data_IF_371948593099
#
_entry.id   IF_371948593099
#
_cell.length_a   1.000
_cell.length_b   1.000
_cell.length_c   1.000
_cell.angle_alpha   90.00
_cell.angle_beta   90.00
_cell.angle_gamma   90.00
#
_symmetry.space_group_name_H-M   'P 1'
#
loop_
_entity.id
_entity.type
_entity.pdbx_description
1 polymer ?
#
# COMPACT_ATOMS: atom_id res chain seq x y z
N UNK A 1 0.92 2.19 -7.96
CA UNK A 1 1.24 1.16 -7.87
C UNK A 1 0.71 -0.08 -7.72
N UNK A 2 0.80 -1.15 -8.42
CA UNK A 2 -0.01 -2.56 -8.23
C UNK A 2 1.01 -3.14 -7.81
N UNK A 3 0.34 -4.69 -7.69
CA UNK A 3 1.36 -5.85 -7.07
C UNK A 3 2.51 -5.97 -8.08
N UNK A 4 2.86 -5.57 -8.58
CA UNK A 4 3.80 -6.35 -9.49
C UNK A 4 5.08 -4.89 -9.47
N UNK A 5 4.67 -4.37 -9.00
CA UNK A 5 5.66 -3.04 -8.47
C UNK A 5 6.59 -3.27 -7.40
N UNK A 6 8.53 -3.49 -7.67
CA UNK A 6 8.90 -4.21 -6.40
C UNK A 6 9.14 -3.10 -5.35
N UNK A 7 8.90 -2.07 -5.89
CA UNK A 7 9.11 -0.44 -5.26
C UNK A 7 7.82 -0.76 -3.95
N UNK A 8 6.49 -1.08 -3.91
CA UNK A 8 5.00 -1.47 -3.11
C UNK A 8 5.78 -2.75 -2.19
N UNK A 9 6.20 -3.67 -2.76
CA UNK A 9 6.58 -4.72 -2.21
C UNK A 9 7.17 -4.59 -0.91
N UNK A 10 8.39 -3.84 -0.90
CA UNK A 10 9.58 -3.51 -0.07
C UNK A 10 8.84 -2.21 0.87
N UNK A 11 8.18 -1.49 0.15
CA UNK A 11 7.25 -0.18 1.03
C UNK A 11 6.15 -1.00 2.10
N UNK A 12 5.33 -2.24 1.92
CA UNK A 12 4.54 -2.68 2.49
C UNK A 12 5.29 -4.07 4.21
N UNK A 13 6.49 -4.21 3.36
CA UNK A 13 7.54 -4.88 4.33
C UNK A 13 7.56 -4.26 5.30
N UNK A 14 7.87 -2.79 5.17
CA UNK A 14 8.60 -2.07 5.85
C UNK A 14 7.59 -1.45 6.64
N UNK A 15 6.25 -1.11 5.99
CA UNK A 15 4.98 -0.78 6.96
C UNK A 15 4.74 -2.14 8.03
N UNK A 16 4.46 -3.39 7.96
CA UNK A 16 4.74 -4.01 8.58
C UNK A 16 5.41 -4.05 9.81
N UNK A 17 6.80 -3.77 9.86
CA UNK A 17 7.96 -3.48 10.84
C UNK A 17 7.32 -2.39 11.52
N UNK A 18 7.20 -0.81 10.61
CA UNK A 18 6.51 0.49 11.54
C UNK A 18 5.43 0.21 12.23
N UNK A 19 4.29 -0.69 11.81
CA UNK A 19 3.28 -0.89 12.56
C UNK A 19 3.63 -1.48 14.00
N UNK A 20 4.73 -2.79 13.83
CA UNK A 20 4.78 -3.41 15.56
C UNK A 20 5.77 -1.90 16.23
N UNK A 21 6.43 -1.27 15.51
CA UNK A 21 7.58 -0.38 15.70
C UNK A 21 6.63 1.14 16.72
N UNK A 22 5.80 1.38 16.36
CA UNK A 22 5.16 2.63 16.47
C UNK A 22 3.49 2.83 16.77
N UNK A 23 3.01 1.60 15.91
CA UNK A 23 1.28 1.30 16.27
C UNK A 23 1.07 2.54 15.14
N UNK A 24 1.92 2.85 14.06
CA UNK A 24 1.31 3.75 13.39
C UNK A 24 2.13 3.55 11.82
N UNK A 25 1.27 3.78 10.68
CA UNK A 25 1.95 3.33 9.19
C UNK A 25 3.20 4.43 9.34
N UNK A 26 2.90 5.94 9.25
CA UNK A 26 3.74 6.43 9.25
C UNK A 26 4.18 7.58 10.39
N UNK A 27 5.25 8.24 10.25
CA UNK A 27 5.38 8.72 11.21
C UNK A 27 4.64 10.10 11.52
N UNK A 28 4.68 10.50 10.40
CA UNK A 28 3.20 11.95 10.09
C UNK A 28 1.76 11.73 10.67
N UNK A 29 1.37 10.39 10.86
CA UNK A 29 0.20 9.53 11.07
C UNK A 29 0.16 10.16 12.96
N UNK A 30 -0.91 10.94 12.97
CA UNK A 30 -1.62 11.63 14.39
C UNK A 30 -1.97 10.21 14.97
N UNK A 31 -2.93 9.25 14.46
CA UNK A 31 -3.80 8.18 15.00
C UNK A 31 -3.13 6.98 14.91
N UNK A 32 -2.93 6.17 15.75
CA UNK A 32 -2.41 4.67 15.75
C UNK A 32 -3.51 3.85 15.19
N UNK A 33 -2.82 2.80 14.56
CA UNK A 33 -3.90 2.30 14.18
C UNK A 33 -4.65 1.09 15.27
N UNK A 34 -5.77 0.34 14.84
CA UNK A 34 -6.23 -0.14 16.33
C UNK A 34 -5.25 -1.09 16.12
N UNK A 35 -4.90 -1.72 17.42
CA UNK A 35 -4.08 -2.79 17.80
C UNK A 35 -4.63 -4.44 17.33
N UNK A 36 -6.12 -4.43 17.03
CA UNK A 36 -7.09 -5.83 17.10
C UNK A 36 -6.58 -5.67 15.41
N UNK A 37 -6.13 -6.85 15.07
CA UNK A 37 -6.34 -7.75 13.80
C UNK A 37 -7.46 -7.99 13.12
N UNK A 38 -8.09 -8.69 12.10
CA UNK A 38 -8.94 -9.22 11.68
C UNK A 38 -9.54 -10.22 12.37
N UNK A 39 -8.30 -11.10 12.48
CA UNK A 39 -8.83 -12.98 13.48
C UNK A 39 -9.09 -12.48 14.62
N UNK A 40 -8.75 -10.94 15.23
CA UNK A 40 -9.32 -11.13 17.29
C UNK A 40 -8.27 -10.89 17.93
N UNK A 41 -6.58 -11.03 17.04
CA UNK A 41 -5.43 -11.18 17.48
C UNK A 41 -4.98 -9.41 18.32
N UNK A 42 -4.58 -9.39 19.14
CA UNK A 42 -3.92 -8.00 19.61
C UNK A 42 -2.47 -8.06 19.51
N UNK A 43 -1.73 -7.25 18.91
CA UNK A 43 -0.03 -6.96 19.20
C UNK A 43 -0.55 -6.13 19.64
N UNK A 44 0.81 -6.05 20.51
CA UNK A 44 1.83 -4.75 21.38
C UNK A 44 2.85 -4.29 20.55
N UNK A 45 3.02 -2.57 20.53
CA UNK A 45 3.68 -1.65 20.11
C UNK A 45 4.86 -1.94 20.95
N UNK A 46 6.03 -2.79 20.41
CA UNK A 46 7.81 -2.96 20.84
C UNK A 46 8.19 -1.80 20.10
N UNK A 47 8.97 -0.67 20.55
CA UNK A 47 9.86 0.47 19.74
C UNK A 47 11.15 -0.29 19.24
N UNK A 48 11.33 -1.72 19.84
CA UNK A 48 13.13 -2.07 19.43
C UNK A 48 12.83 -2.56 18.16
N UNK A 49 11.25 -2.84 17.29
CA UNK A 49 11.27 -3.05 16.42
C UNK A 49 12.28 -1.56 15.10
N UNK A 50 12.55 -0.87 15.94
CA UNK A 50 13.09 0.62 15.03
C UNK A 50 14.25 0.00 14.94
N UNK A 51 15.00 -0.78 15.47
CA UNK A 51 16.81 -1.58 15.12
C UNK A 51 16.46 -2.78 14.18
N UNK A 52 15.49 -2.93 14.15
CA UNK A 52 15.18 -3.35 12.57
C UNK A 52 14.57 -2.67 11.14
N UNK A 53 13.86 -2.13 11.32
CA UNK A 53 12.97 -1.39 10.70
C UNK A 53 14.07 -0.15 9.84
N UNK A 54 14.79 0.41 10.52
CA UNK A 54 15.98 1.46 10.08
C UNK A 54 17.11 0.62 9.28
N UNK A 55 17.74 -0.51 9.63
CA UNK A 55 18.81 -0.83 8.58
C UNK A 55 18.06 -1.47 7.70
N UNK A 56 16.92 -2.10 7.78
CA UNK A 56 15.89 -2.76 6.58
C UNK A 56 16.12 -1.42 5.31
N UNK A 57 15.43 -0.51 5.91
CA UNK A 57 15.14 0.52 4.92
C UNK A 57 16.52 1.37 4.33
N UNK A 58 16.96 1.58 5.19
CA UNK A 58 18.82 1.72 4.07
C UNK A 58 19.04 0.92 3.43
N UNK A 59 19.53 -0.49 4.28
CA UNK A 59 19.64 -1.23 3.35
C UNK A 59 19.18 -1.56 1.72
N UNK A 60 17.30 -1.40 1.96
CA UNK A 60 16.62 -1.33 0.36
C UNK A 60 17.29 -0.04 0.23
N UNK A 61 17.06 1.48 0.28
CA UNK A 61 17.51 2.16 -0.19
C UNK A 61 19.17 2.48 -0.39
N UNK A 62 19.77 1.41 0.16
CA UNK A 62 21.19 1.47 -0.86
C UNK A 62 21.13 0.64 -2.34
N UNK A 63 20.65 -0.66 -1.94
CA UNK A 63 20.42 -1.57 -3.31
C UNK A 63 19.66 -0.88 -4.09
N UNK A 64 18.75 -0.05 -4.32
CA UNK A 64 18.45 0.82 -5.33
C UNK A 64 18.95 1.46 -5.47
N UNK A 65 19.84 2.79 -4.87
CA UNK A 65 20.65 3.78 -5.22
C UNK A 65 21.81 2.99 -6.03
N UNK A 66 22.11 1.49 -5.61
CA UNK A 66 23.25 1.05 -6.67
C UNK A 66 22.45 0.55 -8.15
N UNK A 67 21.43 0.11 -8.21
CA UNK A 67 20.26 -0.55 -9.04
C UNK A 67 20.34 0.73 -9.93
N UNK A 68 20.22 1.82 -9.45
CA UNK A 68 19.84 3.01 -10.36
C UNK A 68 21.42 3.49 -10.95
N UNK A 69 22.26 3.47 -9.98
CA UNK A 69 23.55 3.93 -10.69
C UNK A 69 24.23 2.62 -12.20
N UNK A 70 23.74 1.68 -11.70
CA UNK A 70 24.03 0.48 -12.96
C UNK A 70 23.09 1.30 -14.24
N UNK A 71 22.03 1.71 -14.39
CA UNK A 71 21.86 2.68 -15.37
C UNK A 71 22.45 3.42 -16.13
N UNK A 72 23.06 4.53 -15.23
CA UNK A 72 24.29 4.96 -15.83
C UNK A 72 25.54 4.44 -16.21
N UNK A 73 26.41 3.48 -15.52
CA UNK A 73 27.46 3.17 -15.24
C UNK A 73 27.45 1.67 -15.91
N UNK A 74 28.59 0.67 -16.21
CA UNK A 74 28.43 -0.81 -16.56
C UNK A 74 28.13 -1.44 -15.09
N UNK A 75 27.26 -2.49 -15.32
CA UNK A 75 27.00 -3.12 -13.47
C UNK A 75 28.38 -3.71 -13.47
N UNK A 76 29.30 -4.27 -14.09
CA UNK A 76 30.08 -4.71 -14.01
C UNK A 76 31.59 -3.97 -13.29
N UNK A 77 31.66 -2.95 -13.71
CA UNK A 77 32.35 -2.14 -12.74
C UNK A 77 31.97 -1.63 -11.44
N UNK A 78 30.23 -1.27 -11.78
CA UNK A 78 29.76 -0.64 -10.27
C UNK A 78 29.58 -1.56 -9.19
N UNK A 79 29.29 -3.15 -9.53
CA UNK A 79 29.71 -4.13 -8.41
C UNK A 79 31.05 -4.67 -7.75
N UNK A 80 32.07 -4.42 -9.18
CA UNK A 80 33.36 -4.93 -8.87
C UNK A 80 34.05 -3.94 -7.68
N UNK A 81 34.01 -2.75 -7.99
CA UNK A 81 34.42 -1.48 -7.56
C UNK A 81 33.77 -1.84 -5.76
N UNK A 82 32.34 -1.97 -5.61
CA UNK A 82 31.58 -1.80 -4.45
C UNK A 82 32.60 -3.48 -3.48
N UNK A 83 32.52 -4.52 -4.52
CA UNK A 83 32.81 -5.81 -3.52
C UNK A 83 34.51 -5.65 -3.63
N UNK A 84 35.35 -5.03 -3.83
CA UNK A 84 36.58 -4.48 -4.07
C UNK A 84 36.84 -3.90 -2.70
N UNK A 85 35.72 -2.51 -2.34
CA UNK A 85 36.17 -1.33 -1.37
C UNK A 85 36.55 -0.57 -1.70
N UNK A 86 36.51 -0.40 -3.14
CA UNK A 86 37.13 0.62 -4.02
C UNK A 86 36.28 1.44 -4.84
N UNK A 87 34.94 2.20 -4.52
CA UNK A 87 33.99 3.03 -5.12
C UNK A 87 34.61 4.11 -5.99
N UNK A 88 34.99 4.81 -6.86
CA UNK A 88 34.87 5.79 -7.35
C UNK A 88 34.46 6.86 -6.36
N UNK A 89 34.98 8.14 -6.87
CA UNK A 89 34.98 9.24 -6.01
C UNK A 89 33.56 9.77 -6.52
N UNK A 90 32.77 9.70 -7.48
CA UNK A 90 31.38 9.54 -8.02
C UNK A 90 30.47 9.00 -7.57
N UNK A 91 31.01 7.83 -7.96
CA UNK A 91 29.87 6.47 -7.93
C UNK A 91 29.63 6.24 -5.87
N UNK A 92 30.86 6.69 -5.16
CA UNK A 92 30.58 6.94 -3.91
C UNK A 92 29.80 7.90 -3.59
N UNK A 93 30.03 9.27 -3.86
CA UNK A 93 29.08 10.47 -3.55
C UNK A 93 27.57 10.11 -4.48
N UNK A 94 27.28 9.30 -5.15
CA UNK A 94 25.84 9.16 -5.84
C UNK A 94 25.31 7.98 -4.95
N UNK A 95 25.92 6.92 -4.72
CA UNK A 95 25.34 5.80 -3.57
C UNK A 95 25.08 6.87 -2.18
N UNK A 96 25.77 7.52 -1.45
CA UNK A 96 25.38 7.66 -0.41
C UNK A 96 24.34 8.94 -0.77
N UNK A 97 24.57 9.51 -1.86
CA UNK A 97 23.23 11.34 -1.70
C UNK A 97 21.75 10.07 -1.99
N UNK A 98 22.49 9.18 -2.76
CA UNK A 98 21.05 8.36 -3.34
C UNK A 98 20.08 7.81 -2.09
N UNK A 99 21.39 6.89 -1.27
CA UNK A 99 20.78 6.02 -0.68
C UNK A 99 20.08 6.83 0.98
N UNK A 100 20.64 7.97 0.95
CA UNK A 100 20.66 9.09 1.86
C UNK A 100 18.60 9.55 1.45
N UNK A 101 18.54 9.71 0.21
CA UNK A 101 17.31 10.65 -0.31
C UNK A 101 16.56 9.02 -0.25
N UNK A 102 16.66 8.44 -0.84
CA UNK A 102 15.74 6.97 -0.40
C UNK A 102 15.39 6.27 0.85
N UNK A 103 16.06 6.68 1.54
CA UNK A 103 16.35 6.24 3.16
C UNK A 103 15.34 7.08 3.79
N UNK A 104 15.27 8.20 3.61
CA UNK A 104 14.61 9.50 3.78
C UNK A 104 12.75 9.26 3.59
N UNK A 105 12.88 8.58 1.69
CA UNK A 105 11.36 8.79 1.66
C UNK A 105 10.69 7.56 1.77
N UNK A 106 12.02 6.33 2.03
CA UNK A 106 11.05 5.24 2.33
C UNK A 106 10.48 5.82 4.13
N UNK A 107 11.20 6.05 4.96
CA UNK A 107 10.63 6.27 6.48
C UNK A 107 9.84 7.55 6.39
N UNK A 108 9.68 8.69 5.34
CA UNK A 108 8.80 9.96 6.01
C UNK A 108 7.99 9.61 4.49
N UNK A 109 8.28 9.32 3.36
CA UNK A 109 7.26 9.97 2.32
C UNK A 109 6.83 8.80 1.52
N UNK A 110 7.12 7.41 2.33
CA UNK A 110 6.60 6.31 1.63
C UNK A 110 5.35 6.29 0.28
N UNK A 111 4.41 6.41 0.93
CA UNK A 111 3.10 6.37 0.19
C UNK A 111 2.47 7.69 -0.82
N UNK A 112 3.65 8.68 -0.55
CA UNK A 112 3.54 9.88 -1.45
C UNK A 112 4.10 9.59 -2.71
N UNK A 113 5.36 9.06 -2.57
CA UNK A 113 5.72 8.88 -4.17
C UNK A 113 4.81 7.87 -5.13
N UNK A 114 5.03 6.69 -4.19
CA UNK A 114 3.59 5.79 -4.81
C UNK A 114 2.39 6.31 -5.39
N UNK A 115 1.56 7.57 -4.67
CA UNK A 115 0.57 7.97 -4.92
C UNK A 115 0.79 9.52 -5.94
N UNK A 116 1.98 10.44 -6.14
CA UNK A 116 1.48 11.88 -6.99
C UNK A 116 3.07 11.51 -7.93
N UNK A 117 4.12 10.53 -7.66
CA UNK A 117 5.63 10.64 -8.54
C UNK A 117 5.93 9.26 -9.17
N UNK A 118 4.74 8.70 -8.89
CA UNK A 118 5.33 6.73 -9.76
C UNK A 118 4.41 6.94 -10.94
N UNK A 119 5.17 7.89 -11.80
CA UNK A 119 4.42 7.30 -13.53
C UNK A 119 3.17 6.20 -13.38
N UNK A 120 4.02 5.15 -13.67
CA UNK A 120 3.31 3.69 -13.44
C UNK A 120 2.44 3.48 -12.59
N UNK A 121 2.08 4.36 -11.40
CA UNK A 121 0.82 4.05 -10.51
C UNK A 121 -0.11 4.74 -10.86
N UNK A 122 0.15 5.87 -11.02
CA UNK A 122 -0.67 7.31 -12.26
C UNK A 122 -1.45 7.03 -13.35
N UNK A 123 -0.27 5.96 -13.90
CA UNK A 123 -0.95 5.34 -15.27
C UNK A 123 -2.02 4.21 -15.44
N UNK A 124 -1.46 3.40 -14.13
CA UNK A 124 -2.40 2.23 -14.13
C UNK A 124 -3.63 2.69 -13.60
N UNK A 125 -3.70 3.99 -12.32
CA UNK A 125 -5.05 4.34 -11.57
C UNK A 125 -5.75 4.80 -12.83
N UNK A 126 -5.64 5.78 -13.70
CA UNK A 126 -6.02 6.37 -14.69
C UNK A 126 -6.71 5.35 -15.87
N UNK A 127 -5.87 4.36 -15.99
CA UNK A 127 -6.56 3.54 -17.08
C UNK A 127 -7.68 2.66 -16.30
N UNK A 128 -7.46 2.06 -15.15
CA UNK A 128 -8.25 1.33 -14.02
C UNK A 128 -9.38 1.99 -14.22
N UNK A 129 -9.39 3.89 -14.01
CA UNK A 129 -10.69 4.47 -13.66
C UNK A 129 -11.10 5.19 -15.24
N UNK A 130 -10.53 4.87 -16.36
CA UNK A 130 -11.13 4.55 -17.44
C UNK A 130 -12.11 3.81 -18.02
N UNK A 131 -12.26 2.66 -17.42
CA UNK A 131 -12.41 1.40 -17.72
C UNK A 131 -13.49 1.05 -16.74
N UNK A 132 -14.51 1.34 -16.81
CA UNK A 132 -16.16 1.39 -16.11
C UNK A 132 -16.53 -0.32 -15.79
N UNK A 133 -15.96 -1.31 -16.72
CA UNK A 133 -16.16 -2.91 -16.49
C UNK A 133 -15.17 -3.36 -15.46
N UNK A 134 -14.20 -2.90 -15.42
CA UNK A 134 -12.72 -3.16 -14.98
C UNK A 134 -13.55 -3.58 -13.64
N UNK A 135 -12.65 -4.80 -13.04
CA UNK A 135 -12.61 -5.50 -11.91
C UNK A 135 -12.13 -4.24 -10.44
N UNK A 136 -13.17 -4.58 -9.95
CA UNK A 136 -13.34 -3.37 -8.61
C UNK A 136 -13.78 -4.19 -7.21
N UNK A 137 -13.39 -3.82 -6.01
CA UNK A 137 -13.89 -4.38 -4.69
C UNK A 137 -15.46 -3.61 -4.67
N UNK A 138 -16.28 -4.89 -4.46
CA UNK A 138 -17.67 -4.37 -4.64
C UNK A 138 -18.40 -4.74 -2.90
N UNK A 139 -19.34 -3.45 -2.64
CA UNK A 139 -19.24 -3.52 -1.38
C UNK A 139 -21.29 -4.18 -1.78
N UNK A 140 -21.88 -4.91 -0.44
CA UNK A 140 -23.28 -5.01 -0.65
C UNK A 140 -23.87 -4.31 0.17
N UNK A 141 -24.34 -3.32 -0.33
CA UNK A 141 -24.75 -2.24 0.19
C UNK A 141 -26.63 -2.42 0.84
N UNK A 142 -27.17 -3.13 0.14
CA UNK A 142 -28.21 -3.79 0.52
C UNK A 142 -28.13 -4.38 2.02
N UNK A 143 -26.81 -5.03 2.43
CA UNK A 143 -26.83 -5.47 3.83
C UNK A 143 -25.66 -5.02 4.70
N UNK A 144 -26.35 -3.21 4.29
CA UNK A 144 -25.05 -2.64 5.35
C UNK A 144 -25.06 -2.51 6.65
N UNK A 145 -25.98 -2.89 7.44
CA UNK A 145 -26.48 -3.43 8.49
C UNK A 145 -25.36 -4.54 9.14
N UNK A 146 -24.95 -5.11 8.48
CA UNK A 146 -23.92 -6.29 8.68
C UNK A 146 -22.93 -5.92 8.79
N UNK A 147 -22.44 -4.76 8.17
CA UNK A 147 -20.72 -3.72 8.73
C UNK A 147 -21.16 -2.93 10.00
N UNK A 148 -22.22 -2.76 10.28
CA UNK A 148 -22.32 -1.94 11.75
C UNK A 148 -21.34 -2.82 12.50
N UNK A 149 -21.67 -4.39 12.75
CA UNK A 149 -20.93 -5.20 13.59
C UNK A 149 -19.03 -5.36 13.58
N UNK A 150 -18.98 -4.85 12.46
CA UNK A 150 -17.45 -4.95 12.05
C UNK A 150 -16.84 -3.95 11.86
N UNK A 151 -15.77 -4.19 13.27
CA UNK A 151 -14.92 -2.56 13.09
C UNK A 151 -14.37 -1.55 12.19
N UNK A 152 -14.70 -1.77 10.82
CA UNK A 152 -14.00 -1.46 10.10
C UNK A 152 -12.70 -2.26 9.57
N UNK A 153 -12.64 -3.49 9.61
CA UNK A 153 -11.41 -4.19 9.71
C UNK A 153 -10.87 -3.84 8.12
N UNK A 154 -11.70 -3.46 7.36
CA UNK A 154 -11.42 -3.81 6.00
C UNK A 154 -10.85 -2.28 5.62
N UNK A 155 -10.83 -0.90 6.37
CA UNK A 155 -10.34 0.59 5.78
C UNK A 155 -9.07 0.36 6.72
N UNK A 156 -9.17 -0.34 7.99
CA UNK A 156 -7.23 -0.47 8.72
C UNK A 156 -6.87 -1.65 8.19
N UNK A 157 -7.32 -2.33 7.40
CA UNK A 157 -5.90 -3.28 6.50
C UNK A 157 -5.58 -2.27 5.16
N UNK A 158 -6.07 -1.69 4.98
CA UNK A 158 -6.06 -1.21 3.39
C UNK A 158 -4.52 -0.74 3.64
N UNK A 159 -3.71 -0.57 2.25
CA UNK A 159 -2.12 -0.03 3.03
C UNK A 159 -2.57 1.65 1.98
N UNK A 160 -2.93 1.64 1.39
CA UNK A 160 -3.80 2.86 0.68
C UNK A 160 -4.64 3.92 1.76
N UNK A 161 -4.96 3.19 2.75
CA UNK A 161 -5.94 3.83 3.12
C UNK A 161 -7.73 4.35 2.64
N UNK A 162 -7.69 3.91 1.59
CA UNK A 162 -8.68 3.69 0.95
C UNK A 162 -10.13 3.42 2.14
N UNK A 163 -11.13 3.71 1.60
CA UNK A 163 -12.54 3.15 2.14
C UNK A 163 -13.34 1.76 1.37
N UNK A 164 -12.67 0.52 1.28
CA UNK A 164 -13.27 -0.04 0.34
C UNK A 164 -14.92 -0.55 0.28
N UNK A 165 -15.52 0.55 0.93
CA UNK A 165 -17.03 0.63 1.26
C UNK A 165 -17.51 1.07 0.07
N UNK A 166 -16.48 2.33 -0.51
CA UNK A 166 -17.10 3.67 -1.13
C UNK A 166 -16.85 3.01 -2.49
N UNK A 167 -17.25 3.67 -3.37
CA UNK A 167 -17.73 3.81 -5.42
C UNK A 167 -16.19 4.09 -5.36
N UNK A 168 -16.22 2.93 -6.59
CA UNK A 168 -14.56 3.11 -7.40
C UNK A 168 -14.03 4.25 -7.38
N UNK A 169 -14.02 5.47 -8.17
CA UNK A 169 -14.01 6.93 -8.01
C UNK A 169 -12.83 7.61 -6.31
N UNK A 170 -13.45 7.07 -5.54
CA UNK A 170 -13.36 7.78 -4.44
C UNK A 170 -11.77 6.52 -3.93
N UNK A 171 -11.76 5.33 -4.77
CA UNK A 171 -10.47 4.56 -4.78
C UNK A 171 -9.54 4.17 -6.01
N UNK A 172 -9.29 5.68 -6.13
CA UNK A 172 -8.29 6.06 -7.42
C UNK A 172 -7.09 5.39 -7.26
N UNK A 173 -6.46 4.98 -5.97
CA UNK A 173 -5.30 4.74 -5.61
C UNK A 173 -4.98 2.95 -5.61
N UNK A 174 -6.54 2.51 -5.47
CA UNK A 174 -6.08 0.96 -5.19
C UNK A 174 -5.39 0.67 -6.24
N UNK A 175 -4.52 -0.39 -5.19
CA UNK A 175 -3.74 -1.23 -5.71
C UNK A 175 -3.84 -2.57 -6.29
N UNK A 176 -5.49 -3.51 -5.90
CA UNK A 176 -6.36 -4.25 -6.08
C UNK A 176 -5.45 -5.78 -5.71
N UNK A 177 -4.91 -5.43 -3.83
CA UNK A 177 -4.12 -6.23 -2.93
C UNK A 177 -4.89 -7.46 -2.38
N UNK A 178 -6.80 -7.11 -2.33
CA UNK A 178 -7.41 -8.37 -1.84
C UNK A 178 -7.56 -7.84 -0.42
N UNK A 179 -6.56 -7.15 0.70
CA UNK A 179 -6.50 -7.61 1.55
C UNK A 179 -7.73 -7.05 2.43
N UNK A 180 -8.47 -5.85 1.80
CA UNK A 180 -9.60 -5.61 2.32
C UNK A 180 -10.51 -6.85 2.29
N UNK A 181 -10.97 -7.21 1.16
CA UNK A 181 -11.72 -8.80 0.90
C UNK A 181 -11.49 -9.74 1.66
N UNK A 182 -10.21 -10.38 1.98
CA UNK A 182 -9.66 -11.11 2.87
C UNK A 182 -10.42 -10.54 4.56
N UNK A 183 -9.86 -9.56 4.88
CA UNK A 183 -10.44 -9.09 6.36
C UNK A 183 -11.65 -9.10 6.74
N UNK A 184 -12.88 -8.43 5.75
CA UNK A 184 -14.38 -8.79 5.69
C UNK A 184 -14.39 -10.23 5.91
N UNK A 185 -13.79 -11.26 5.01
CA UNK A 185 -14.09 -12.64 5.21
C UNK A 185 -13.92 -13.29 6.46
N UNK A 186 -12.81 -12.69 7.39
CA UNK A 186 -12.57 -13.28 8.48
C UNK A 186 -13.16 -12.64 9.49
N UNK A 187 -13.96 -11.62 9.16
CA UNK A 187 -14.64 -10.66 10.43
C UNK A 187 -16.05 -11.24 10.44
N UNK A 188 -16.35 -11.41 9.24
CA UNK A 188 -17.64 -11.97 8.95
C UNK A 188 -18.01 -13.82 8.85
N UNK A 189 -17.23 -14.69 8.97
CA UNK A 189 -16.74 -15.68 9.36
C UNK A 189 -18.13 -16.54 9.52
N UNK A 190 -18.47 -15.91 10.73
CA UNK A 190 -19.65 -16.41 11.67
C UNK A 190 -21.02 -15.94 10.74
N UNK A 191 -21.04 -14.96 9.98
CA UNK A 191 -22.41 -14.83 9.15
C UNK A 191 -22.58 -15.47 8.36
N UNK A 192 -24.18 -16.29 8.44
CA UNK A 192 -24.61 -17.36 7.56
C UNK A 192 -25.01 -16.68 6.01
N UNK A 193 -24.65 -15.15 5.77
CA UNK A 193 -24.69 -14.19 4.35
C UNK A 193 -23.79 -14.14 3.83
N UNK A 194 -22.13 -14.61 4.53
CA UNK A 194 -21.30 -14.50 4.24
C UNK A 194 -20.35 -12.86 4.07
N UNK A 195 -19.38 -12.52 3.61
CA UNK A 195 -18.82 -11.57 2.81
C UNK A 195 -19.43 -10.28 2.87
N UNK A 196 -19.41 -8.45 3.20
CA UNK A 196 -19.98 -7.74 2.29
C UNK A 196 -18.87 -7.31 1.16
N UNK A 197 -17.53 -7.61 1.18
CA UNK A 197 -16.60 -7.17 0.15
C UNK A 197 -16.33 -8.46 -0.59
N UNK A 198 -16.19 -8.31 -1.69
CA UNK A 198 -16.25 -8.82 -2.81
C UNK A 198 -15.56 -8.92 -4.19
N UNK A 199 -14.80 -9.49 -4.78
CA UNK A 199 -14.55 -8.91 -6.18
C UNK A 199 -15.87 -9.03 -7.17
N UNK A 200 -15.89 -7.61 -7.82
CA UNK A 200 -17.24 -7.72 -9.03
C UNK A 200 -16.38 -7.36 -10.19
N UNK A 201 -16.75 -7.73 -11.27
CA UNK A 201 -16.41 -7.07 -12.79
C UNK A 201 -17.70 -7.02 -13.70
N UNK A 202 -17.70 -6.12 -14.69
CA UNK A 202 -18.60 -5.96 -15.42
C UNK A 202 -19.78 -4.90 -15.35
N UNK A 203 -21.07 -6.01 -15.36
CA UNK A 203 -22.17 -5.30 -14.92
C UNK A 203 -22.38 -5.36 -13.75
N UNK A 204 -21.87 -5.63 -12.84
CA UNK A 204 -21.28 -5.61 -10.78
C UNK A 204 -20.84 -4.98 -10.80
N UNK A 205 -19.83 -4.57 -11.68
CA UNK A 205 -18.69 -3.47 -11.43
C UNK A 205 -19.26 -1.86 -11.87
N UNK A 206 -19.86 -1.38 -12.65
CA UNK A 206 -20.91 -0.79 -13.36
C UNK A 206 -21.78 -0.20 -12.53
N UNK A 207 -23.23 -1.74 -11.47
CA UNK A 207 -23.86 -1.19 -10.51
C UNK A 207 -23.21 -0.40 -9.22
N UNK A 208 -22.06 -1.13 -9.21
CA UNK A 208 -21.24 -0.37 -7.72
C UNK A 208 -20.88 1.23 -7.78
N UNK A 209 -20.83 1.33 -9.52
CA UNK A 209 -20.28 2.64 -9.66
C UNK A 209 -21.65 3.78 -9.50
N UNK A 210 -22.79 2.95 -9.74
CA UNK A 210 -24.55 3.72 -10.17
C UNK A 210 -25.03 3.91 -8.59
N UNK A 211 -24.52 3.85 -7.53
CA UNK A 211 -24.95 4.21 -6.20
C UNK A 211 -25.31 5.46 -6.02
N UNK A 212 -25.01 6.02 -6.68
CA UNK A 212 -24.27 7.72 -6.50
C UNK A 212 -25.95 8.35 -7.81
N UNK A 213 -26.16 8.00 -8.98
CA UNK A 213 -26.99 7.76 -9.82
C UNK A 213 -28.45 8.28 -9.06
N UNK A 214 -28.94 7.37 -8.31
CA UNK A 214 -29.83 7.53 -7.57
C UNK A 214 -30.11 8.80 -6.89
N UNK A 215 -28.88 8.89 -6.15
CA UNK A 215 -29.17 10.40 -5.23
C UNK A 215 -29.04 11.86 -5.69
N UNK A 216 -28.79 11.38 -7.08
CA UNK A 216 -28.60 13.13 -8.11
C UNK A 216 -30.13 13.21 -9.10
N UNK A 217 -30.61 12.04 -8.98
CA UNK A 217 -32.04 12.30 -9.54
C UNK A 217 -33.31 13.02 -8.51
N UNK A 218 -32.96 12.97 -7.38
CA UNK A 218 -34.10 13.59 -6.36
C UNK A 218 -33.16 14.78 -5.28
N UNK A 219 -32.82 15.86 -6.37
CA UNK A 219 -33.21 17.26 -6.06
C UNK A 219 -33.65 17.92 -7.71
#
# INVERSE_FOLDING_TARGET
CGWLCPHFSVVETLNQFMRRATGKPSVWEKKPLPTREPDGTRWQVDRRWWLLTVPLAVGFAFVWAVVLLTYLLPPFEVYGNLLAGTPTRNQFIFIAAGTVVLSAEFLFARHLFCRFACAVGLFQSLAWMGNRDAMVVGFARQRGADCNDCYSACDHVCPMRLKPRNIKRQMFTCTQCAQCVSACETTQKDNPRGALLSWVSDAAARQNEAGLRAGKQRN
#
